data_IF_181224461924
#
_entry.id   IF_181224461924
#
_cell.length_a   1.000
_cell.length_b   1.000
_cell.length_c   1.000
_cell.angle_alpha   90.00
_cell.angle_beta   90.00
_cell.angle_gamma   90.00
#
_symmetry.space_group_name_H-M   'P 1'
#
loop_
_entity.id
_entity.type
_entity.pdbx_description
1 polymer ?
#
# COMPACT_ATOMS: atom_id res chain seq x y z
N UNK A 1 -14.61 40.25 21.39
CA UNK A 1 -14.93 39.97 19.61
C UNK A 1 -15.12 37.98 19.63
N UNK A 2 -16.10 37.66 20.24
CA UNK A 2 -16.36 36.17 19.63
C UNK A 2 -15.71 35.44 18.05
N UNK A 3 -15.31 34.70 18.30
CA UNK A 3 -15.10 34.00 16.97
C UNK A 3 -16.14 33.12 16.54
N UNK A 4 -17.29 34.00 15.49
CA UNK A 4 -18.30 33.15 15.60
C UNK A 4 -17.48 31.90 14.80
N UNK A 5 -18.53 30.61 15.46
CA UNK A 5 -17.91 29.19 14.49
C UNK A 5 -18.01 29.36 13.12
N UNK A 6 -17.45 29.09 12.52
CA UNK A 6 -17.99 28.87 10.63
C UNK A 6 -18.79 27.81 10.77
N UNK A 7 -18.49 26.82 11.10
CA UNK A 7 -19.47 25.22 11.28
C UNK A 7 -20.95 25.77 11.72
N UNK A 8 -21.13 26.16 12.69
CA UNK A 8 -22.49 27.10 12.81
C UNK A 8 -23.06 27.32 11.84
N UNK A 9 -22.34 28.18 11.14
CA UNK A 9 -23.48 29.13 9.94
C UNK A 9 -23.96 27.80 8.93
N UNK A 10 -22.60 27.22 8.61
CA UNK A 10 -23.10 26.09 7.89
C UNK A 10 -23.86 24.90 8.01
N UNK A 11 -24.08 24.74 9.47
CA UNK A 11 -24.85 23.73 9.58
C UNK A 11 -26.12 24.54 9.41
N UNK A 12 -26.24 25.76 10.03
CA UNK A 12 -27.86 26.58 9.67
C UNK A 12 -28.15 26.67 7.78
N UNK A 13 -27.02 26.61 7.06
CA UNK A 13 -27.35 26.87 5.68
C UNK A 13 -27.31 25.23 4.95
N UNK A 14 -26.87 24.51 5.70
CA UNK A 14 -27.60 23.26 5.29
C UNK A 14 -28.45 22.36 5.68
N UNK A 15 -29.15 23.02 6.87
CA UNK A 15 -30.96 22.84 7.19
C UNK A 15 -31.59 23.48 6.48
N UNK A 16 -31.13 24.89 6.21
CA UNK A 16 -32.41 25.41 5.43
C UNK A 16 -32.12 24.83 3.60
N UNK A 17 -30.97 24.63 3.14
CA UNK A 17 -31.27 23.86 1.88
C UNK A 17 -32.15 22.54 2.04
N UNK A 18 -31.79 21.99 3.23
CA UNK A 18 -33.20 20.76 3.54
C UNK A 18 -34.48 21.11 3.74
N UNK A 19 -34.76 22.09 4.00
CA UNK A 19 -36.10 22.75 4.22
C UNK A 19 -36.11 22.35 5.70
N UNK A 20 -35.30 21.79 6.64
CA UNK A 20 -35.57 21.55 8.17
C UNK A 20 -35.23 22.22 8.95
N UNK A 21 -35.48 22.95 9.93
CA UNK A 21 -35.84 23.36 11.34
C UNK A 21 -35.31 22.76 12.23
N UNK A 22 -34.59 23.59 13.27
CA UNK A 22 -33.81 22.80 14.67
C UNK A 22 -35.05 21.34 15.45
N UNK A 23 -36.06 21.62 15.24
CA UNK A 23 -37.09 20.33 16.01
C UNK A 23 -37.03 19.14 15.21
N UNK A 24 -37.25 19.30 13.48
CA UNK A 24 -37.55 18.57 12.51
C UNK A 24 -35.91 17.98 12.10
N UNK A 25 -34.50 18.65 12.19
CA UNK A 25 -32.98 18.17 12.14
C UNK A 25 -33.10 17.22 13.55
N UNK A 26 -33.17 17.62 14.41
CA UNK A 26 -32.92 16.91 16.11
C UNK A 26 -33.96 15.29 16.05
N UNK A 27 -35.00 15.44 15.33
CA UNK A 27 -35.89 14.54 15.33
C UNK A 27 -35.31 13.36 14.27
N UNK A 28 -34.66 13.65 13.11
CA UNK A 28 -34.03 13.22 12.11
C UNK A 28 -32.49 12.44 12.58
N UNK A 29 -32.02 13.19 14.09
CA UNK A 29 -30.65 12.76 14.23
C UNK A 29 -31.24 11.76 15.11
N UNK A 30 -32.16 11.88 15.77
CA UNK A 30 -32.59 10.67 17.11
C UNK A 30 -32.27 11.55 18.19
N UNK A 31 -32.75 12.70 18.72
CA UNK A 31 -32.29 14.01 19.92
C UNK A 31 -33.33 13.57 20.56
N UNK A 32 -33.16 13.64 21.74
CA UNK A 32 -34.14 13.34 22.63
C UNK A 32 -34.96 14.89 22.85
N UNK A 33 -34.34 16.04 22.55
CA UNK A 33 -34.99 17.13 21.93
C UNK A 33 -33.69 18.39 21.31
N UNK A 34 -34.50 19.13 21.01
CA UNK A 34 -33.97 20.19 20.28
C UNK A 34 -32.69 21.28 20.75
N UNK A 35 -32.65 20.45 22.22
CA UNK A 35 -31.42 21.58 22.39
C UNK A 35 -30.30 21.70 22.34
N UNK A 36 -29.65 20.18 21.60
CA UNK A 36 -28.19 20.06 21.78
C UNK A 36 -28.26 20.95 20.08
N UNK A 37 -29.14 20.79 19.12
CA UNK A 37 -29.21 21.47 17.93
C UNK A 37 -29.38 23.06 17.82
N UNK A 38 -29.96 23.42 18.63
CA UNK A 38 -30.55 25.17 18.99
C UNK A 38 -29.01 25.47 19.45
N UNK A 39 -28.12 24.94 20.29
CA UNK A 39 -27.03 25.51 20.75
C UNK A 39 -25.76 25.41 19.68
N UNK A 40 -25.84 24.65 18.55
CA UNK A 40 -24.88 24.67 17.40
C UNK A 40 -25.29 25.47 16.72
N UNK A 41 -26.51 26.30 16.50
CA UNK A 41 -27.29 27.23 15.90
C UNK A 41 -26.73 28.36 16.44
N UNK A 42 -26.68 28.68 17.65
CA UNK A 42 -26.74 29.81 18.09
C UNK A 42 -23.87 29.94 18.49
N UNK A 43 -23.88 28.86 17.54
CA UNK A 43 -22.22 29.18 17.51
C UNK A 43 -21.72 28.30 18.59
N UNK A 44 -22.11 26.99 18.68
CA UNK A 44 -21.63 25.91 19.57
C UNK A 44 -21.15 25.43 18.35
N UNK A 45 -19.71 24.69 19.05
CA UNK A 45 -18.89 24.02 18.01
C UNK A 45 -19.12 22.54 17.88
N UNK A 46 -19.88 22.23 16.93
CA UNK A 46 -19.69 20.51 17.15
C UNK A 46 -18.89 19.90 17.26
N UNK A 47 -19.33 18.79 17.86
CA UNK A 47 -17.88 17.73 18.21
C UNK A 47 -17.71 16.73 17.29
N UNK A 48 -16.79 15.37 17.63
CA UNK A 48 -16.46 14.78 16.51
C UNK A 48 -17.95 13.48 16.62
N UNK A 49 -18.35 13.17 17.50
CA UNK A 49 -19.64 12.65 17.56
C UNK A 49 -21.08 12.92 16.61
N UNK A 50 -20.99 14.19 16.59
CA UNK A 50 -22.16 15.36 16.09
C UNK A 50 -21.62 15.19 14.61
N UNK A 51 -20.55 15.43 14.66
CA UNK A 51 -20.36 15.38 12.88
C UNK A 51 -20.45 13.64 12.02
N UNK A 52 -20.51 12.47 12.99
CA UNK A 52 -20.89 11.15 12.89
C UNK A 52 -22.12 11.00 12.41
N UNK A 53 -22.48 11.84 13.77
CA UNK A 53 -24.59 11.74 13.51
C UNK A 53 -24.98 12.41 12.67
N UNK A 54 -24.46 13.50 11.68
CA UNK A 54 -24.50 14.48 9.99
C UNK A 54 -24.67 13.76 9.23
N UNK A 55 -23.03 13.10 9.17
CA UNK A 55 -22.65 12.17 7.94
C UNK A 55 -23.43 10.72 7.58
N UNK A 56 -24.09 10.34 9.15
CA UNK A 56 -25.35 8.51 9.14
C UNK A 56 -26.37 9.76 8.42
N UNK A 57 -26.65 10.48 9.43
CA UNK A 57 -28.31 11.16 8.90
C UNK A 57 -28.43 11.35 7.30
N UNK A 58 -27.51 12.20 7.04
CA UNK A 58 -27.23 12.95 5.70
C UNK A 58 -25.75 12.69 4.47
N UNK A 59 -26.01 11.64 4.15
CA UNK A 59 -24.86 11.01 3.24
C UNK A 59 -24.41 11.91 2.31
N UNK A 60 -25.26 12.61 1.67
CA UNK A 60 -25.17 13.87 1.02
C UNK A 60 -24.21 14.81 1.24
N UNK A 61 -24.40 15.22 2.24
CA UNK A 61 -23.58 16.28 3.32
C UNK A 61 -22.05 16.17 2.56
N UNK A 62 -21.65 17.08 2.70
CA UNK A 62 -19.86 17.06 2.14
C UNK A 62 -19.87 17.37 3.66
N UNK A 63 -18.90 16.60 4.78
CA UNK A 63 -18.17 17.01 5.59
C UNK A 63 -16.57 17.79 5.35
N UNK A 64 -15.87 18.25 4.57
CA UNK A 64 -15.17 18.58 3.85
C UNK A 64 -15.49 19.76 3.91
N UNK A 65 -16.67 19.84 3.32
CA UNK A 65 -17.44 21.75 3.37
C UNK A 65 -18.09 21.85 4.58
N UNK A 66 -18.90 21.35 5.44
CA UNK A 66 -19.37 21.43 6.66
C UNK A 66 -18.06 22.09 7.99
N UNK A 67 -17.26 21.05 7.79
CA UNK A 67 -15.81 21.58 8.58
C UNK A 67 -15.25 22.53 8.28
N UNK A 68 -14.29 22.16 7.19
CA UNK A 68 -13.19 23.35 6.57
C UNK A 68 -13.69 24.00 5.45
N UNK A 69 -15.12 24.67 4.97
CA UNK A 69 -15.79 24.86 3.88
C UNK A 69 -15.41 24.78 2.38
N UNK A 70 -14.51 23.88 2.23
CA UNK A 70 -13.98 23.42 1.09
C UNK A 70 -15.03 22.66 0.49
N UNK A 71 -14.93 22.95 -1.12
CA UNK A 71 -15.83 21.95 -2.35
C UNK A 71 -17.27 22.85 -1.90
N UNK A 72 -18.17 21.50 -2.52
CA UNK A 72 -19.69 21.66 -2.88
C UNK A 72 -20.23 21.49 -1.59
N UNK A 73 -21.38 21.70 -0.75
CA UNK A 73 -21.73 22.09 0.06
C UNK A 73 -22.58 20.61 0.14
N UNK A 74 -23.21 19.98 -1.45
CA UNK A 74 -23.80 18.37 -1.15
C UNK A 74 -22.82 18.02 -2.77
N UNK A 75 -22.41 16.64 -2.08
CA UNK A 75 -21.67 15.84 -2.80
C UNK A 75 -21.94 15.32 -4.45
N UNK A 76 -21.26 15.83 -5.33
CA UNK A 76 -21.64 15.50 -6.47
C UNK A 76 -21.86 14.18 -6.98
N UNK A 77 -23.13 13.54 -7.00
CA UNK A 77 -23.57 12.56 -8.04
C UNK A 77 -23.00 11.03 -6.75
N UNK A 78 -24.72 11.17 -5.64
CA UNK A 78 -24.58 9.74 -5.46
C UNK A 78 -26.54 9.36 -5.71
N UNK A 79 -27.18 9.29 -7.15
CA UNK A 79 -27.96 9.01 -7.54
C UNK A 79 -28.45 7.66 -6.88
N UNK A 80 -29.44 7.74 -5.71
CA UNK A 80 -30.23 6.68 -5.11
C UNK A 80 -30.43 5.23 -6.15
N UNK A 81 -29.87 4.15 -5.34
CA UNK A 81 -30.36 2.95 -5.38
C UNK A 81 -29.43 1.78 -6.36
N UNK A 82 -28.61 1.43 -5.46
CA UNK A 82 -28.33 0.00 -5.69
C UNK A 82 -26.78 -0.36 -4.72
N UNK A 83 -26.96 -1.37 -3.81
CA UNK A 83 -26.25 -2.08 -3.05
C UNK A 83 -25.02 -2.17 -3.89
N UNK A 84 -25.26 -2.46 -5.11
CA UNK A 84 -23.82 -2.82 -6.10
C UNK A 84 -22.90 -1.93 -6.28
N UNK A 85 -23.32 -0.41 -6.07
CA UNK A 85 -22.54 0.96 -6.21
C UNK A 85 -21.54 0.98 -5.34
N UNK A 86 -21.86 0.46 -4.13
CA UNK A 86 -21.09 0.34 -3.06
C UNK A 86 -20.17 -0.79 -2.81
N UNK A 87 -20.19 -1.64 -3.65
CA UNK A 87 -19.54 -2.83 -3.80
C UNK A 87 -18.38 -2.63 -5.04
N UNK A 88 -18.81 -2.04 -6.05
CA UNK A 88 -18.32 -1.64 -6.76
C UNK A 88 -17.34 -0.26 -6.44
N UNK A 89 -17.40 0.44 -5.49
CA UNK A 89 -16.89 1.67 -4.82
C UNK A 89 -15.27 0.92 -4.19
N UNK A 90 -15.96 -0.16 -3.64
CA UNK A 90 -14.59 -0.44 -2.41
C UNK A 90 -14.03 -1.27 -2.95
N UNK A 91 -14.67 -1.47 -4.95
CA UNK A 91 -13.70 -2.38 -5.81
C UNK A 91 -12.70 -1.52 -6.41
N UNK A 92 -12.60 0.01 -6.13
CA UNK A 92 -11.70 0.41 -6.77
C UNK A 92 -10.54 0.66 -6.24
N UNK A 93 -9.63 -0.10 -6.84
CA UNK A 93 -8.23 -0.22 -6.80
C UNK A 93 -7.22 0.84 -5.90
N UNK A 94 -8.15 2.28 -6.05
CA UNK A 94 -7.17 3.56 -6.39
C UNK A 94 -7.20 4.38 -5.26
N UNK A 95 -7.22 3.86 -4.07
CA UNK A 95 -7.48 4.84 -3.16
C UNK A 95 -5.85 4.64 -1.98
N UNK A 96 -4.64 5.23 -3.26
CA UNK A 96 -3.53 5.05 -1.95
C UNK A 96 -3.14 6.46 -0.91
N UNK A 97 -3.09 5.94 0.41
CA UNK A 97 -2.50 6.16 1.42
C UNK A 97 -1.77 6.92 0.97
N UNK A 98 -1.47 8.60 0.68
CA UNK A 98 -0.13 9.20 1.01
C UNK A 98 -0.14 9.63 2.32
N UNK A 99 0.91 9.30 3.12
CA UNK A 99 0.87 10.11 4.36
C UNK A 99 1.94 11.25 4.07
N UNK A 100 2.06 12.39 4.49
CA UNK A 100 2.13 13.33 4.32
C UNK A 100 2.93 13.90 5.84
N UNK A 101 4.38 14.28 5.90
CA UNK A 101 4.91 15.37 6.81
C UNK A 101 4.66 16.83 7.20
N UNK A 102 4.64 17.38 8.23
CA UNK A 102 4.47 18.79 8.38
C UNK A 102 5.17 19.66 7.13
N UNK A 103 6.09 19.35 6.50
CA UNK A 103 6.28 20.30 5.44
C UNK A 103 5.90 19.48 4.33
N UNK A 104 4.79 18.86 4.28
CA UNK A 104 4.24 18.56 2.69
C UNK A 104 4.85 17.56 1.99
N UNK A 105 5.64 16.59 2.18
CA UNK A 105 6.71 15.53 1.93
C UNK A 105 5.98 14.58 2.51
N UNK A 106 5.97 13.58 1.37
CA UNK A 106 5.47 12.07 1.15
C UNK A 106 6.41 11.20 2.32
N UNK A 107 5.69 10.81 3.07
CA UNK A 107 6.06 9.17 3.85
C UNK A 107 6.02 8.23 3.51
N UNK A 108 6.68 6.94 3.37
CA UNK A 108 6.32 5.66 3.60
C UNK A 108 6.55 5.03 4.58
N UNK A 109 5.31 4.05 4.67
CA UNK A 109 4.87 3.25 5.77
C UNK A 109 4.93 2.08 5.73
N UNK A 110 5.58 1.43 6.49
CA UNK A 110 6.39 0.54 7.20
C UNK A 110 5.31 0.00 7.72
N UNK A 111 5.38 -2.03 6.80
CA UNK A 111 4.71 -2.75 7.06
C UNK A 111 5.92 -3.71 7.77
N UNK A 112 5.66 -4.12 9.41
CA UNK A 112 6.71 -4.61 10.30
C UNK A 112 5.76 -6.07 10.00
N UNK A 113 6.79 -7.20 10.15
CA UNK A 113 6.76 -8.65 10.28
C UNK A 113 5.47 -8.51 11.50
N UNK A 114 5.35 -8.36 12.14
CA UNK A 114 3.87 -8.48 12.77
C UNK A 114 2.74 -7.85 12.91
N UNK A 115 2.86 -6.95 11.71
CA UNK A 115 2.09 -6.22 11.40
C UNK A 115 1.26 -6.83 9.86
N UNK A 116 2.23 -8.07 9.04
CA UNK A 116 1.94 -8.61 7.57
C UNK A 116 0.76 -9.15 7.94
N UNK A 117 0.11 -10.34 9.03
CA UNK A 117 -1.06 -10.46 9.21
C UNK A 117 -1.98 -9.84 9.08
N UNK A 118 -1.82 -8.71 9.85
CA UNK A 118 -3.30 -7.41 10.01
C UNK A 118 -3.30 -7.16 8.44
N UNK A 119 -2.03 -6.55 7.81
CA UNK A 119 -2.08 -6.28 6.84
C UNK A 119 -2.44 -7.15 5.17
N UNK A 120 -2.54 -7.76 5.44
CA UNK A 120 -3.39 -9.00 4.50
C UNK A 120 -5.11 -8.56 4.42
N UNK A 121 -5.48 -8.46 5.65
CA UNK A 121 -6.79 -8.40 5.71
C UNK A 121 -7.04 -7.19 5.27
N UNK A 122 -6.65 -5.74 5.78
CA UNK A 122 -6.75 -4.61 5.90
C UNK A 122 -5.65 -3.54 5.44
N UNK A 123 -5.35 -3.97 4.35
CA UNK A 123 -4.30 -3.20 3.46
C UNK A 123 -4.62 -2.29 2.83
N UNK A 124 -6.48 -2.00 2.35
CA UNK A 124 -6.65 -0.75 2.10
C UNK A 124 -7.52 0.13 2.85
N UNK A 125 -7.16 0.17 4.09
CA UNK A 125 -8.19 0.42 5.36
C UNK A 125 -6.97 1.57 5.41
N UNK A 126 -7.57 3.03 5.39
CA UNK A 126 -6.88 4.28 5.83
C UNK A 126 -6.40 3.97 7.11
N UNK A 127 -7.59 3.74 8.17
CA UNK A 127 -6.56 4.16 9.95
C UNK A 127 -6.21 2.68 10.09
N UNK A 128 -5.98 1.60 9.48
CA UNK A 128 -5.02 0.23 9.60
C UNK A 128 -3.58 1.46 9.38
N UNK A 129 -3.50 1.64 8.04
CA UNK A 129 -2.32 1.99 7.44
C UNK A 129 -1.90 3.12 8.43
N UNK A 130 -2.65 4.54 8.86
CA UNK A 130 -2.28 5.41 9.55
C UNK A 130 -1.46 5.15 10.95
N UNK A 131 -2.18 4.00 11.49
CA UNK A 131 -1.71 3.43 12.49
C UNK A 131 0.17 2.61 12.74
N UNK A 132 0.40 2.12 11.06
CA UNK A 132 1.78 2.06 10.88
C UNK A 132 2.97 3.11 11.32
N UNK A 133 4.12 2.58 10.85
CA UNK A 133 5.29 3.82 11.58
C UNK A 133 5.70 4.42 10.12
N UNK A 134 5.54 6.11 10.07
CA UNK A 134 6.04 6.12 8.99
C UNK A 134 7.82 6.33 9.14
N UNK A 135 8.52 5.97 7.45
CA UNK A 135 9.88 6.37 7.49
C UNK A 135 9.75 7.28 6.55
N UNK A 136 11.25 7.90 6.55
CA UNK A 136 11.42 8.49 5.26
C UNK A 136 13.18 7.81 4.92
N UNK A 137 13.21 6.97 3.54
CA UNK A 137 14.52 7.00 3.10
C UNK A 137 14.90 7.92 2.27
N UNK A 138 16.32 8.77 1.96
CA UNK A 138 16.83 9.58 1.09
C UNK A 138 16.89 8.83 0.03
N UNK A 139 16.28 9.42 -1.21
CA UNK A 139 15.96 9.51 -2.68
C UNK A 139 14.89 8.78 -2.95
N UNK A 140 13.76 8.48 -1.75
CA UNK A 140 12.45 8.18 -2.01
C UNK A 140 11.48 8.75 -1.69
N UNK A 141 11.83 10.20 -2.24
CA UNK A 141 10.76 11.50 -1.77
C UNK A 141 9.83 11.57 -2.44
N UNK A 142 9.70 11.06 -4.11
CA UNK A 142 9.14 11.60 -4.58
C UNK A 142 8.39 9.79 -5.35
N UNK A 143 6.69 9.67 -5.50
CA UNK A 143 6.37 8.28 -5.90
C UNK A 143 5.61 7.72 -4.43
N UNK A 144 4.86 6.67 -4.86
CA UNK A 144 4.12 5.89 -3.93
C UNK A 144 5.43 4.48 -3.80
N UNK A 145 5.47 4.94 -2.45
CA UNK A 145 6.19 3.76 -1.78
C UNK A 145 6.10 3.08 -0.77
N UNK A 146 5.94 1.77 -0.68
CA UNK A 146 5.91 1.42 0.85
C UNK A 146 6.97 0.17 1.11
N UNK A 147 7.46 -0.09 2.01
CA UNK A 147 8.31 -0.27 3.21
C UNK A 147 7.54 -1.91 4.03
N UNK A 148 8.46 -2.75 3.54
CA UNK A 148 8.11 -4.10 4.14
C UNK A 148 9.33 -4.48 4.70
N UNK A 149 9.17 -4.96 6.14
CA UNK A 149 9.79 -6.45 6.58
C UNK A 149 10.01 -7.21 5.83
N UNK A 150 11.67 -7.87 5.89
CA UNK A 150 11.30 -8.97 5.05
C UNK A 150 11.29 -10.63 6.84
N UNK A 151 10.17 -11.72 5.74
CA UNK A 151 10.03 -12.23 6.91
C UNK A 151 10.75 -13.82 6.29
N UNK A 152 11.53 -14.47 6.55
CA UNK A 152 12.08 -15.87 6.55
C UNK A 152 13.64 -15.92 5.62
N UNK A 153 13.62 -16.48 5.25
CA UNK A 153 15.03 -16.77 3.96
C UNK A 153 15.04 -17.03 3.07
N UNK A 154 13.57 -17.15 2.20
CA UNK A 154 13.74 -17.05 0.76
C UNK A 154 14.11 -16.82 -0.01
N UNK A 155 14.85 -15.38 0.00
CA UNK A 155 15.52 -14.63 -0.61
C UNK A 155 17.40 -14.77 -0.44
N UNK A 156 17.60 -15.38 0.64
CA UNK A 156 18.61 -15.51 0.91
C UNK A 156 19.59 -16.00 -0.21
N UNK A 157 20.83 -15.35 -0.59
CA UNK A 157 21.64 -14.26 0.17
C UNK A 157 21.14 -13.19 -0.07
N UNK A 158 20.98 -12.77 -1.10
CA UNK A 158 20.32 -11.45 -1.75
C UNK A 158 19.54 -10.49 -0.68
N UNK A 159 18.72 -11.24 -0.24
CA UNK A 159 17.65 -10.38 1.09
C UNK A 159 17.68 -10.61 2.20
N UNK A 160 17.98 -10.52 3.16
CA UNK A 160 17.98 -11.05 4.58
C UNK A 160 16.60 -11.05 5.69
N UNK A 161 16.45 -12.33 6.35
CA UNK A 161 15.27 -12.06 7.02
C UNK A 161 15.60 -10.29 8.20
N UNK A 162 14.88 -9.65 8.57
CA UNK A 162 14.88 -8.69 8.87
C UNK A 162 14.62 -7.51 8.36
N UNK A 163 15.79 -7.58 6.80
CA UNK A 163 15.96 -6.40 5.68
C UNK A 163 14.65 -5.93 5.71
N UNK A 164 14.74 -4.73 5.16
CA UNK A 164 13.53 -3.09 5.01
C UNK A 164 13.84 -3.20 3.33
N UNK A 165 12.51 -3.96 2.60
CA UNK A 165 12.45 -3.64 0.94
C UNK A 165 11.92 -2.19 1.04
N UNK A 166 12.25 -1.55 0.57
CA UNK A 166 11.77 -0.09 -0.17
C UNK A 166 11.30 -0.35 -1.53
N UNK A 167 9.68 -0.35 -1.68
CA UNK A 167 9.15 -0.69 -3.25
C UNK A 167 7.82 0.21 -3.67
N UNK A 168 7.94 0.08 -4.86
CA UNK A 168 6.72 0.91 -5.84
C UNK A 168 5.87 -0.05 -6.36
N UNK A 169 4.43 0.51 -6.02
CA UNK A 169 3.26 -0.40 -6.56
C UNK A 169 3.30 -0.69 -8.14
N UNK A 170 3.11 -1.69 -8.20
CA UNK A 170 2.56 -2.09 -9.74
C UNK A 170 0.91 -3.00 -9.56
N UNK A 171 0.50 -2.31 -10.92
CA UNK A 171 -1.14 -1.95 -10.45
C UNK A 171 -1.27 -3.89 -11.46
N UNK A 172 -0.41 -4.15 -12.27
CA UNK A 172 -0.95 -5.07 -13.13
C UNK A 172 0.00 -5.95 -13.69
N UNK A 173 -0.46 -7.54 -13.72
CA UNK A 173 0.67 -8.48 -13.48
C UNK A 173 1.28 -8.70 -14.63
N UNK A 174 1.02 -8.22 -15.66
CA UNK A 174 1.70 -7.68 -17.37
C UNK A 174 3.36 -6.69 -17.23
N UNK A 175 2.86 -6.07 -15.76
CA UNK A 175 4.17 -4.70 -15.75
C UNK A 175 5.40 -5.41 -14.87
N UNK A 176 5.28 -6.82 -14.63
CA UNK A 176 6.18 -7.91 -13.62
C UNK A 176 6.98 -7.75 -14.61
N UNK A 177 8.60 -7.55 -14.47
CA UNK A 177 9.64 -7.88 -15.00
C UNK A 177 10.39 -8.90 -14.87
N UNK A 178 11.04 -9.33 -15.91
CA UNK A 178 12.01 -10.54 -15.59
C UNK A 178 13.11 -10.51 -14.91
N UNK A 179 13.49 -10.69 -13.89
CA UNK A 179 14.84 -10.56 -13.13
C UNK A 179 14.36 -9.69 -12.10
N UNK A 180 13.37 -9.37 -11.68
CA UNK A 180 13.18 -7.76 -10.75
C UNK A 180 12.60 -8.92 -9.29
N UNK A 181 12.48 -8.37 -8.47
CA UNK A 181 12.37 -8.88 -7.33
C UNK A 181 10.84 -8.43 -6.68
N UNK A 182 9.50 -8.94 -5.71
CA UNK A 182 8.37 -7.99 -5.58
C UNK A 182 8.10 -8.74 -4.69
N UNK A 183 7.23 -7.81 -3.73
CA UNK A 183 6.21 -8.28 -2.45
C UNK A 183 5.25 -8.43 -3.21
N UNK A 184 4.70 -9.79 -2.88
CA UNK A 184 3.22 -10.55 -3.36
C UNK A 184 2.31 -10.54 -1.84
N UNK A 185 1.09 -9.66 -2.02
CA UNK A 185 0.28 -9.49 -1.02
C UNK A 185 -0.79 -10.73 -1.57
N UNK A 186 -1.14 -11.58 -0.89
CA UNK A 186 -2.26 -12.25 -0.62
C UNK A 186 -3.00 -12.16 0.39
N UNK A 187 -4.21 -13.07 0.19
CA UNK A 187 -5.51 -12.70 1.74
C UNK A 187 -4.71 -13.71 2.66
N UNK A 188 -3.94 -14.41 2.59
CA UNK A 188 -2.80 -15.13 3.62
C UNK A 188 -1.79 -14.73 4.00
N UNK A 189 -0.95 -13.91 3.08
CA UNK A 189 0.41 -13.73 3.46
C UNK A 189 0.70 -12.39 2.60
N UNK A 190 1.56 -12.00 3.42
CA UNK A 190 2.87 -11.22 2.18
C UNK A 190 4.37 -12.00 2.57
N UNK A 191 4.72 -11.40 0.74
CA UNK A 191 6.34 -12.73 0.43
C UNK A 191 6.61 -11.70 -0.62
N UNK A 192 8.16 -12.20 -0.52
CA UNK A 192 9.05 -11.37 -0.82
C UNK A 192 9.24 -13.00 -2.31
N UNK A 193 9.54 -12.54 -3.62
CA UNK A 193 9.88 -13.33 -4.63
C UNK A 193 10.14 -12.91 -5.96
N UNK A 194 10.76 -13.44 -6.39
CA UNK A 194 11.93 -13.16 -7.90
C UNK A 194 10.94 -13.55 -9.26
N UNK A 195 10.59 -12.92 -10.03
CA UNK A 195 10.32 -13.38 -11.51
C UNK A 195 11.45 -13.56 -12.37
N UNK A 196 11.61 -14.67 -12.93
CA UNK A 196 12.21 -15.06 -14.18
C UNK A 196 11.53 -15.75 -15.28
N UNK A 197 10.34 -15.82 -15.48
CA UNK A 197 9.72 -15.48 -16.45
C UNK A 197 8.55 -14.78 -17.10
N UNK A 198 8.74 -14.61 -18.25
CA UNK A 198 7.75 -13.30 -18.83
C UNK A 198 6.58 -13.62 -18.40
N UNK A 199 5.43 -12.62 -17.72
CA UNK A 199 3.82 -12.85 -17.21
C UNK A 199 3.13 -12.02 -18.40
N UNK A 200 2.48 -12.64 -18.91
CA UNK A 200 0.98 -12.01 -19.84
C UNK A 200 0.21 -11.44 -19.06
N UNK A 201 -0.67 -10.83 -19.95
CA UNK A 201 -1.99 -9.94 -19.11
C UNK A 201 -3.19 -11.17 -18.84
N UNK A 202 -2.99 -12.55 -19.63
CA UNK A 202 -3.77 -13.75 -20.09
C UNK A 202 -3.32 -14.85 -19.10
N UNK A 203 -2.20 -14.50 -18.55
CA UNK A 203 -1.54 -15.38 -17.65
C UNK A 203 -2.35 -16.13 -16.06
N UNK A 204 -2.83 -16.69 -16.05
CA UNK A 204 -4.09 -16.98 -14.67
C UNK A 204 -3.14 -17.78 -13.83
N UNK A 205 -1.78 -17.92 -13.90
CA UNK A 205 -0.71 -18.33 -12.84
C UNK A 205 0.34 -17.45 -13.28
N UNK A 206 1.74 -17.06 -12.56
CA UNK A 206 2.78 -16.68 -11.98
C UNK A 206 3.64 -17.62 -11.11
N UNK A 207 4.76 -18.43 -11.77
CA UNK A 207 5.51 -18.71 -11.10
C UNK A 207 6.46 -18.06 -10.64
N UNK A 208 6.20 -18.30 -8.78
CA UNK A 208 7.56 -17.64 -8.62
C UNK A 208 8.82 -18.20 -7.95
N UNK A 209 9.80 -17.47 -8.01
CA UNK A 209 11.15 -17.86 -7.30
C UNK A 209 10.92 -16.93 -6.25
N UNK A 210 12.50 -18.51 -5.51
CA UNK A 210 13.30 -17.63 -4.70
C UNK A 210 14.65 -17.75 -4.40
N UNK A 211 15.22 -16.64 -4.52
CA UNK A 211 16.78 -16.70 -4.50
C UNK A 211 17.47 -17.46 -3.96
N UNK A 212 16.91 -18.07 -2.98
CA UNK A 212 17.18 -19.43 -1.55
C UNK A 212 17.34 -20.37 -2.70
N UNK A 213 18.41 -21.25 -2.93
CA UNK A 213 18.64 -22.52 -3.69
C UNK A 213 17.81 -24.07 -3.04
N UNK A 214 17.32 -23.71 -2.07
CA UNK A 214 16.80 -24.70 -0.97
C UNK A 214 15.57 -24.62 -1.18
N UNK A 215 15.20 -23.90 -1.76
CA UNK A 215 13.07 -23.63 -2.03
C UNK A 215 13.13 -23.42 -3.46
N UNK A 216 12.31 -24.19 -3.55
CA UNK A 216 11.73 -24.65 -5.07
C UNK A 216 10.57 -23.77 -5.84
N UNK A 217 10.47 -23.19 -6.86
CA UNK A 217 9.69 -22.19 -7.53
C UNK A 217 8.18 -22.91 -6.93
N UNK A 218 7.22 -22.11 -7.62
CA UNK A 218 5.65 -22.33 -7.56
C UNK A 218 4.92 -21.31 -8.34
N UNK A 219 3.63 -22.08 -8.56
CA UNK A 219 2.76 -21.19 -9.26
C UNK A 219 2.15 -20.39 -8.22
N UNK A 220 1.50 -19.29 -8.61
CA UNK A 220 0.21 -18.73 -8.16
C UNK A 220 -0.53 -17.66 -8.81
N UNK A 221 -1.94 -18.35 -8.32
CA UNK A 221 -3.11 -18.28 -8.99
C UNK A 221 -2.96 -16.20 -9.08
N UNK A 222 -3.14 -15.99 -10.34
CA UNK A 222 -3.17 -14.54 -10.39
C UNK A 222 -4.36 -13.61 -9.75
N UNK A 223 -5.93 -13.76 -9.15
CA UNK A 223 -6.63 -14.07 -8.83
C UNK A 223 -6.26 -13.61 -7.10
N UNK A 224 -5.05 -14.42 -6.74
CA UNK A 224 -5.26 -14.55 -5.18
C UNK A 224 -4.55 -13.37 -5.40
N UNK A 225 -3.80 -12.49 -5.91
CA UNK A 225 -2.57 -11.32 -5.47
C UNK A 225 -3.58 -10.08 -5.37
N UNK A 226 -3.45 -9.49 -4.16
CA UNK A 226 -4.43 -8.43 -3.93
C UNK A 226 -3.32 -6.96 -4.29
N UNK A 227 -2.33 -7.39 -4.34
CA UNK A 227 -1.87 -6.08 -4.62
C UNK A 227 0.02 -6.76 -4.64
N UNK A 228 0.96 -5.96 -5.93
CA UNK A 228 1.87 -6.50 -6.26
C UNK A 228 3.41 -4.51 -5.80
N UNK A 229 4.22 -5.05 -5.75
CA UNK A 229 5.05 -4.24 -5.52
C UNK A 229 6.50 -4.35 -5.70
N UNK A 230 7.03 -3.65 -6.74
CA UNK A 230 8.27 -3.70 -7.00
C UNK A 230 9.48 -3.53 -6.06
N UNK A 231 10.30 -3.97 -5.32
CA UNK A 231 11.68 -3.53 -4.76
C UNK A 231 12.63 -3.07 -5.37
N UNK A 232 12.61 -1.67 -5.09
CA UNK A 232 13.93 -0.65 -5.84
C UNK A 232 14.94 -0.59 -4.82
N UNK A 233 15.15 -1.16 -3.56
CA UNK A 233 16.05 -0.99 -2.95
C UNK A 233 15.48 -1.36 -1.59
N UNK A 234 16.56 -1.79 -0.57
CA UNK A 234 16.68 -2.34 0.58
C UNK A 234 17.37 -1.74 1.78
N UNK A 235 17.29 -1.66 3.19
CA UNK A 235 18.04 -1.42 4.15
C UNK A 235 18.26 -2.55 4.90
N UNK A 236 19.59 -3.31 4.72
CA UNK A 236 19.81 -4.15 5.79
C UNK A 236 20.76 -4.14 7.03
N UNK A 237 20.54 -4.69 8.23
CA UNK A 237 21.62 -4.24 9.17
C UNK A 237 22.44 -5.33 9.42
N UNK A 238 22.50 -6.27 8.21
CA UNK A 238 23.56 -7.18 8.31
C UNK A 238 24.32 -6.75 7.19
N UNK A 239 25.74 -7.13 7.59
CA UNK A 239 27.16 -6.51 6.95
C UNK A 239 27.66 -7.93 6.62
N UNK A 240 27.65 -8.40 5.28
CA UNK A 240 28.38 -9.68 4.93
C UNK A 240 29.67 -9.51 5.20
N UNK A 241 30.22 -10.79 5.61
CA UNK A 241 31.44 -10.99 5.68
C UNK A 241 32.39 -10.55 4.14
N UNK A 242 33.73 -10.35 4.54
CA UNK A 242 34.26 -10.16 3.15
C UNK A 242 34.42 -11.79 2.15
N UNK A 243 33.79 -12.43 0.89
CA UNK A 243 34.19 -13.22 0.93
C UNK A 243 35.43 -13.58 0.33
N UNK A 244 35.04 -15.33 1.21
CA UNK A 244 36.35 -15.17 1.63
C UNK A 244 37.68 -16.08 0.65
N UNK A 245 35.97 -16.48 -0.83
CA UNK A 245 37.05 -17.01 -2.57
C UNK A 245 36.51 -15.83 -3.23
N UNK A 246 37.59 -14.84 -3.59
CA UNK A 246 37.35 -13.99 -4.97
C UNK A 246 37.58 -14.82 -6.17
N UNK A 247 36.27 -14.48 -7.26
CA UNK A 247 36.77 -15.35 -8.58
C UNK A 247 38.38 -15.53 -8.53
N UNK A 248 39.06 -14.58 -8.55
CA UNK A 248 40.68 -14.84 -8.78
C UNK A 248 41.06 -15.67 -7.88
N UNK A 249 40.11 -16.18 -6.70
CA UNK A 249 41.47 -17.28 -5.84
C UNK A 249 40.60 -18.57 -6.35
N UNK A 250 39.08 -18.70 -6.72
CA UNK A 250 38.43 -19.69 -7.72
C UNK A 250 39.28 -20.49 -8.60
N UNK A 251 39.60 -19.07 -9.26
CA UNK A 251 40.71 -19.61 -10.97
C UNK A 251 42.05 -19.85 -10.47
N UNK A 252 42.76 -19.33 -9.45
CA UNK A 252 44.34 -20.04 -9.24
C UNK A 252 43.45 -21.65 -8.48
N UNK A 253 42.76 -21.88 -7.40
CA UNK A 253 42.42 -23.49 -7.37
C UNK A 253 42.08 -24.10 -8.35
N UNK A 254 41.27 -23.85 -9.34
CA UNK A 254 41.30 -24.76 -10.65
C UNK A 254 42.28 -24.80 -11.31
N UNK A 255 43.21 -23.51 -11.53
CA UNK A 255 44.45 -24.07 -12.12
C UNK A 255 45.52 -24.66 -11.44
N UNK A 256 46.11 -24.58 -10.56
CA UNK A 256 46.02 -25.59 -9.69
C UNK A 256 45.76 -27.20 -9.46
N UNK A 257 44.67 -27.05 -9.15
CA UNK A 257 44.02 -28.46 -10.15
C UNK A 257 43.91 -28.78 -11.43
N UNK A 258 44.87 -28.34 -12.46
CA UNK A 258 45.42 -28.59 -13.92
C UNK A 258 44.38 -28.26 -14.64
N UNK A 259 43.43 -27.85 -14.56
CA UNK A 259 42.54 -27.29 -15.44
C UNK A 259 42.19 -25.77 -16.08
N UNK A 260 42.75 -25.19 -17.68
CA UNK A 260 42.77 -24.25 -17.93
C UNK A 260 41.81 -23.36 -18.02
N UNK A 261 41.67 -21.90 -17.70
CA UNK A 261 40.92 -21.01 -17.93
C UNK A 261 39.85 -20.94 -19.11
N UNK A 262 40.80 -21.39 -20.36
CA UNK A 262 40.14 -21.17 -21.86
C UNK A 262 39.59 -22.41 -22.44
N UNK A 263 39.98 -23.71 -21.56
CA UNK A 263 39.18 -24.85 -21.76
C UNK A 263 37.80 -24.71 -20.66
N UNK A 264 37.65 -24.24 -19.70
CA UNK A 264 36.44 -24.20 -19.05
C UNK A 264 35.44 -23.21 -19.63
N UNK A 265 36.04 -21.98 -20.22
CA UNK A 265 35.54 -21.13 -20.57
C UNK A 265 34.20 -21.91 -21.75
N UNK A 266 35.47 -22.37 -22.60
CA UNK A 266 35.10 -23.02 -23.89
C UNK A 266 33.50 -23.97 -23.50
N UNK A 267 33.64 -25.36 -22.47
CA UNK A 267 32.71 -26.18 -22.14
C UNK A 267 31.90 -25.29 -21.48
N UNK A 268 31.93 -23.94 -20.94
CA UNK A 268 30.77 -23.33 -20.22
C UNK A 268 29.61 -23.02 -21.04
N UNK A 269 30.36 -22.12 -22.30
CA UNK A 269 29.55 -21.70 -23.87
C UNK A 269 29.03 -23.09 -24.33
N UNK A 270 29.58 -24.31 -24.85
CA UNK A 270 28.87 -24.89 -25.25
C UNK A 270 28.03 -25.75 -24.27
N UNK A 271 28.09 -25.85 -23.07
CA UNK A 271 27.18 -26.14 -22.37
C UNK A 271 25.92 -25.31 -21.71
N UNK A 272 26.00 -23.95 -22.58
CA UNK A 272 25.05 -23.00 -22.07
C UNK A 272 24.00 -23.05 -22.74
N UNK A 273 22.85 -22.79 -22.10
CA UNK A 273 21.31 -23.11 -22.49
C UNK A 273 21.70 -22.41 -23.82
N UNK A 274 20.59 -23.11 -25.09
CA UNK A 274 20.94 -21.61 -26.14
C UNK A 274 19.78 -20.30 -26.18
N UNK A 275 19.54 -20.19 -25.23
CA UNK A 275 18.51 -18.96 -25.09
C UNK A 275 19.22 -18.20 -24.30
N UNK A 276 20.47 -18.03 -23.75
CA UNK A 276 20.70 -16.98 -23.06
C UNK A 276 21.00 -15.68 -24.04
N UNK A 277 20.15 -14.45 -23.85
CA UNK A 277 20.62 -13.26 -24.77
C UNK A 277 22.54 -12.68 -24.23
N UNK A 278 23.12 -12.56 -25.02
CA UNK A 278 24.16 -11.55 -25.15
C UNK A 278 24.28 -10.25 -24.31
#
# INVERSE_FOLDING_TARGET
MEQENVASKRIGTWLSHKGLNANSASQQLGYANSSKMYKLLQGGSPGFDTMVEFSQAWPELSLDWLVLGVGPMVRAGQGTDSPLALEQLVRSKDVTLVTVDDQGRQNMVLVPIPAQAGYTVAYNEAVYLKNLKNYRVPGFDRGEYRAFEVAGDSMEPTINHRDIVVTSRVDEPRLLEVGEIYVFVTPESVMLKRIKDRVRADDEEIILYSDNPHRKPYGMETRDIMEMWRVRGYVSSYMPSAPDITTERLWEVIEQLGFDRADIRRQLMENAPSDAPL
#
